data_IF_614169872611
#
_entry.id   IF_614169872611
#
_cell.length_a   1.000
_cell.length_b   1.000
_cell.length_c   1.000
_cell.angle_alpha   90.00
_cell.angle_beta   90.00
_cell.angle_gamma   90.00
#
_symmetry.space_group_name_H-M   'P 1'
#
loop_
_entity.id
_entity.type
_entity.pdbx_description
1 polymer ?
#
# COMPACT_ATOMS: atom_id res chain seq x y z
N UNK A 1 -1.54 -6.36 -10.13
CA UNK A 1 -1.57 -5.67 -8.65
C UNK A 1 -0.11 -5.56 -8.38
N UNK A 2 0.36 -4.16 -7.87
CA UNK A 2 1.94 -4.12 -7.43
C UNK A 2 2.33 -4.98 -6.16
N UNK A 3 3.17 -5.93 -6.59
CA UNK A 3 3.14 -6.83 -5.71
C UNK A 3 4.63 -6.33 -4.67
N UNK A 4 4.57 -6.05 -3.49
CA UNK A 4 5.49 -5.51 -2.51
C UNK A 4 6.41 -7.04 -2.21
N UNK A 5 7.62 -6.98 -2.70
CA UNK A 5 8.50 -8.00 -2.22
C UNK A 5 9.98 -7.59 -1.91
N UNK A 6 9.89 -6.19 -1.56
CA UNK A 6 11.11 -5.73 -1.14
C UNK A 6 11.11 -4.27 -1.04
N UNK A 7 11.62 -3.76 -0.26
CA UNK A 7 12.23 -2.52 0.85
C UNK A 7 11.61 -1.52 -0.65
N UNK A 8 12.53 -1.59 -1.82
CA UNK A 8 12.80 -0.71 -3.07
C UNK A 8 11.55 -0.76 -3.50
N UNK A 9 10.42 -2.07 -3.58
CA UNK A 9 8.99 -1.57 -4.07
C UNK A 9 8.29 -0.60 -2.92
N UNK A 10 8.27 -0.37 -1.82
CA UNK A 10 8.19 0.47 -0.53
C UNK A 10 8.49 1.69 -0.93
N UNK A 11 10.40 1.72 -1.17
CA UNK A 11 10.39 3.34 -1.63
C UNK A 11 10.22 3.55 -2.67
N UNK A 12 10.09 2.70 -3.90
CA UNK A 12 8.97 3.25 -5.01
C UNK A 12 8.16 4.09 -4.75
N UNK A 13 7.02 3.66 -3.83
CA UNK A 13 5.54 3.84 -3.85
C UNK A 13 5.71 5.36 -2.60
N UNK A 14 6.39 5.69 -1.65
CA UNK A 14 6.86 6.44 -1.05
C UNK A 14 7.30 7.83 -1.38
N UNK A 15 8.22 7.20 -2.03
CA UNK A 15 9.70 8.80 -2.60
C UNK A 15 9.60 8.79 -3.89
N UNK A 16 9.52 7.45 -4.80
CA UNK A 16 9.59 7.79 -6.44
C UNK A 16 7.98 8.45 -6.67
N UNK A 17 6.99 8.08 -5.73
CA UNK A 17 5.58 7.97 -5.47
C UNK A 17 5.61 7.33 -7.54
N UNK A 18 5.44 6.18 -7.60
CA UNK A 18 5.48 5.21 -9.01
C UNK A 18 3.76 4.51 -8.29
N UNK A 19 2.82 5.16 -8.13
CA UNK A 19 1.73 4.54 -8.03
C UNK A 19 0.10 5.73 -7.77
N UNK A 20 -0.64 5.20 -7.93
CA UNK A 20 -1.61 6.09 -7.56
C UNK A 20 -1.81 6.51 -6.82
N UNK A 21 -2.21 7.80 -6.66
CA UNK A 21 -2.37 8.94 -5.51
C UNK A 21 -2.98 8.78 -4.59
N UNK A 22 -4.12 7.56 -4.73
CA UNK A 22 -4.90 6.93 -3.50
C UNK A 22 -4.17 6.34 -2.63
N UNK A 23 -3.77 5.07 -3.06
CA UNK A 23 -2.77 4.13 -2.84
C UNK A 23 -1.40 4.79 -1.74
N UNK A 24 -1.10 5.61 -2.37
CA UNK A 24 0.01 6.71 -2.00
C UNK A 24 -0.10 7.30 -0.45
N UNK A 25 -1.33 7.89 -0.71
CA UNK A 25 -2.22 8.17 0.89
C UNK A 25 -2.26 7.62 1.54
N UNK A 26 -2.73 6.04 1.16
CA UNK A 26 -2.74 5.11 2.54
C UNK A 26 -1.48 4.79 2.84
N UNK A 27 -0.81 4.43 2.19
CA UNK A 27 1.06 4.37 2.60
C UNK A 27 1.48 5.01 3.09
N UNK A 28 1.23 6.64 3.05
CA UNK A 28 1.73 7.10 4.05
C UNK A 28 1.35 7.72 5.00
N UNK A 29 0.19 7.23 5.22
CA UNK A 29 -0.71 7.37 6.76
C UNK A 29 0.10 6.22 7.40
N UNK A 30 -0.05 4.98 6.99
CA UNK A 30 0.53 4.09 7.74
C UNK A 30 2.25 4.13 8.02
N UNK A 31 3.03 4.30 6.93
CA UNK A 31 4.22 5.58 7.78
C UNK A 31 4.72 6.38 8.77
N UNK A 32 3.06 6.94 8.83
CA UNK A 32 2.58 8.43 9.78
C UNK A 32 2.55 7.70 11.08
N UNK A 33 1.75 7.01 10.89
CA UNK A 33 0.92 6.36 12.41
C UNK A 33 2.49 5.12 13.14
N UNK A 34 3.85 4.76 12.56
CA UNK A 34 4.41 4.03 12.40
C UNK A 34 6.06 4.54 13.27
N UNK A 35 6.62 4.46 13.49
CA UNK A 35 7.91 4.85 14.07
C UNK A 35 8.92 5.45 13.36
N UNK A 36 9.59 6.42 13.19
CA UNK A 36 10.05 7.39 12.25
C UNK A 36 11.09 6.28 11.90
N UNK A 37 11.97 5.48 12.23
CA UNK A 37 12.71 4.40 11.87
C UNK A 37 12.36 3.76 11.17
N UNK A 38 10.83 3.29 10.81
CA UNK A 38 10.42 2.69 9.22
C UNK A 38 10.60 3.39 8.16
N UNK A 39 9.96 4.42 8.02
CA UNK A 39 10.54 5.98 6.98
C UNK A 39 11.69 5.80 6.82
N UNK A 40 12.74 5.36 7.87
CA UNK A 40 14.07 5.99 7.33
C UNK A 40 14.79 4.32 7.18
N UNK A 41 14.53 3.49 7.64
CA UNK A 41 14.70 2.44 6.76
C UNK A 41 14.68 2.25 5.55
N UNK A 42 13.59 2.27 5.15
CA UNK A 42 12.82 2.52 3.89
C UNK A 42 13.53 3.20 2.50
N UNK A 43 13.88 4.79 3.59
CA UNK A 43 14.68 5.63 2.97
C UNK A 43 16.05 4.77 2.38
N UNK A 44 16.62 4.38 3.16
CA UNK A 44 18.29 3.62 3.45
C UNK A 44 17.67 2.02 2.70
N UNK A 45 17.03 1.76 1.91
CA UNK A 45 16.54 0.32 1.46
C UNK A 45 18.04 -0.38 1.14
N UNK A 46 18.89 0.12 0.68
CA UNK A 46 20.04 -0.59 0.40
C UNK A 46 21.07 -0.75 1.11
N UNK A 47 20.94 0.10 2.64
CA UNK A 47 21.91 -0.76 3.42
C UNK A 47 21.35 -1.91 3.71
N UNK A 48 23.17 -2.37 3.99
CA UNK A 48 23.30 -4.07 5.09
C UNK A 48 23.12 -4.01 6.79
N UNK A 49 22.76 -4.81 7.18
CA UNK A 49 22.70 -4.96 8.59
C UNK A 49 24.53 -3.88 9.07
N UNK A 50 25.63 -3.92 8.59
CA UNK A 50 26.30 -3.39 9.09
C UNK A 50 26.15 -2.21 9.20
N UNK A 51 25.81 -1.64 8.05
CA UNK A 51 25.61 0.12 8.03
C UNK A 51 24.33 0.11 9.05
N UNK A 52 22.96 -0.74 8.86
CA UNK A 52 22.17 -0.11 9.63
C UNK A 52 22.16 -0.16 11.27
N UNK A 53 23.29 -0.67 11.48
CA UNK A 53 23.53 -0.84 13.56
C UNK A 53 24.27 0.61 12.83
N UNK A 54 25.02 1.03 12.36
CA UNK A 54 25.70 2.33 12.51
C UNK A 54 25.11 3.61 12.62
N UNK A 55 24.03 3.71 11.69
CA UNK A 55 22.78 4.48 11.12
C UNK A 55 22.05 4.80 12.01
N UNK A 56 21.49 3.48 12.94
CA UNK A 56 20.15 3.55 13.08
C UNK A 56 20.14 3.01 14.58
N UNK A 57 21.31 2.66 15.31
CA UNK A 57 21.64 1.81 16.28
C UNK A 57 20.86 1.20 16.81
N UNK A 58 20.09 0.31 15.82
CA UNK A 58 19.56 -1.17 16.02
C UNK A 58 20.56 -2.60 15.27
N UNK A 59 20.07 -3.57 16.45
CA UNK A 59 20.66 -4.95 16.22
C UNK A 59 20.49 -5.65 14.96
N UNK A 60 21.14 -6.46 14.49
CA UNK A 60 21.13 -6.94 13.49
C UNK A 60 19.59 -8.15 13.17
N UNK A 61 19.34 -8.02 14.13
CA UNK A 61 17.60 -8.89 14.19
C UNK A 61 16.56 -8.06 14.33
N UNK A 62 16.15 -7.30 14.86
CA UNK A 62 15.66 -6.18 15.20
C UNK A 62 15.62 -5.32 13.38
N UNK A 63 16.94 -5.18 13.00
CA UNK A 63 16.60 -4.71 11.50
C UNK A 63 16.18 -5.60 10.61
N UNK A 64 16.44 -7.14 10.52
CA UNK A 64 15.80 -7.50 9.92
C UNK A 64 14.11 -7.95 9.97
N UNK A 65 14.16 -8.04 11.45
CA UNK A 65 12.65 -7.58 11.78
C UNK A 65 11.86 -6.86 10.77
N UNK A 66 11.95 -6.07 11.57
CA UNK A 66 11.36 -4.39 10.98
C UNK A 66 11.62 -4.27 9.53
N UNK A 67 12.40 -4.58 8.65
CA UNK A 67 12.50 -4.93 7.20
C UNK A 67 11.56 -5.52 6.46
N UNK A 68 11.23 -6.59 7.03
CA UNK A 68 10.09 -7.70 7.27
C UNK A 68 8.86 -7.18 7.34
N UNK A 69 8.55 -6.70 8.46
CA UNK A 69 7.36 -6.24 8.82
C UNK A 69 7.07 -5.15 7.82
N UNK A 70 7.62 -4.03 7.49
CA UNK A 70 7.30 -3.19 6.44
C UNK A 70 7.04 -3.79 5.17
N UNK A 71 7.31 -4.57 4.73
CA UNK A 71 7.32 -5.71 3.61
C UNK A 71 6.10 -5.77 3.48
N UNK A 72 5.72 -7.03 4.69
CA UNK A 72 4.59 -7.82 5.25
C UNK A 72 3.12 -6.62 4.93
N UNK A 73 3.34 -5.72 6.14
CA UNK A 73 2.36 -4.78 6.67
C UNK A 73 1.98 -3.96 4.91
N UNK A 74 2.78 -3.19 4.18
CA UNK A 74 2.86 -2.71 3.04
C UNK A 74 2.06 -3.89 2.15
N UNK A 75 2.46 -4.86 1.96
CA UNK A 75 1.81 -5.72 0.98
C UNK A 75 0.34 -6.40 1.47
N UNK A 76 0.10 -6.22 2.52
CA UNK A 76 -1.19 -6.35 3.30
C UNK A 76 -2.07 -4.71 2.50
N UNK A 77 -1.84 -3.34 2.89
CA UNK A 77 -2.32 -2.39 2.81
C UNK A 77 -3.14 -2.52 1.30
N UNK A 78 -1.48 -3.10 0.16
CA UNK A 78 -2.18 -2.97 -1.23
C UNK A 78 -2.98 -3.89 -1.44
N UNK A 79 -2.76 -5.28 -1.05
CA UNK A 79 -3.70 -6.49 -1.33
C UNK A 79 -5.33 -5.46 -0.73
N UNK A 80 -5.37 -4.91 0.45
CA UNK A 80 -6.30 -4.16 0.67
C UNK A 80 -7.27 -3.35 0.14
N UNK A 81 -6.45 -2.86 -0.27
CA UNK A 81 -7.19 -1.34 -1.29
C UNK A 81 -7.45 -1.85 -2.46
N UNK A 82 -6.74 -3.15 -3.53
CA UNK A 82 -7.27 -3.16 -4.63
C UNK A 82 -8.49 -4.01 -3.97
N UNK A 83 -8.50 -4.72 -2.90
CA UNK A 83 -9.65 -5.51 -2.91
C UNK A 83 -11.00 -4.55 -2.73
N UNK A 84 -10.94 -3.58 -1.82
CA UNK A 84 -11.61 -2.69 -1.46
C UNK A 84 -12.33 -2.24 -2.89
N UNK A 85 -11.30 -1.50 -3.73
CA UNK A 85 -11.49 -0.77 -4.73
C UNK A 85 -12.22 -1.73 -6.16
N UNK A 86 -12.08 -3.28 -6.22
CA UNK A 86 -12.78 -4.05 -6.78
C UNK A 86 -14.23 -4.00 -6.40
N UNK A 87 -14.37 -4.28 -4.85
CA UNK A 87 -16.00 -3.83 -4.77
C UNK A 87 -16.95 -3.11 -4.66
N UNK A 88 -15.86 -1.71 -4.83
CA UNK A 88 -16.40 -0.45 -4.75
C UNK A 88 -17.17 -0.69 -6.48
N UNK A 89 -16.34 -0.51 -7.42
CA UNK A 89 -17.08 -0.84 -9.12
C UNK A 89 -18.28 -1.80 -9.22
N UNK A 90 -17.93 -2.99 -8.31
CA UNK A 90 -18.91 -4.26 -8.41
C UNK A 90 -20.47 -3.80 -8.18
N UNK A 91 -20.27 -2.95 -6.92
CA UNK A 91 -21.64 -1.96 -6.91
C UNK A 91 -22.08 -1.24 -7.40
N UNK A 92 -21.09 -0.47 -8.26
CA UNK A 92 -21.44 0.81 -9.06
C UNK A 92 -22.05 -0.04 -10.34
N UNK A 93 -21.19 -0.89 -10.91
CA UNK A 93 -22.02 -1.61 -11.80
C UNK A 93 -23.61 -2.14 -11.52
N UNK A 94 -23.65 -2.87 -10.37
CA UNK A 94 -25.16 -3.19 -9.80
C UNK A 94 -26.28 -2.08 -9.82
N UNK A 95 -25.59 -1.24 -9.13
CA UNK A 95 -26.55 0.14 -9.21
C UNK A 95 -26.85 0.72 -10.73
N UNK A 96 -25.80 0.70 -11.80
CA UNK A 96 -26.22 0.96 -13.14
C UNK A 96 -27.53 0.09 -14.03
N UNK A 97 -26.94 -1.40 -13.63
CA UNK A 97 -27.52 -2.09 -13.97
C UNK A 97 -29.67 -2.13 -13.39
N UNK A 98 -29.06 -1.91 -12.71
CA UNK A 98 -30.66 -1.24 -11.56
C UNK A 98 -31.74 -0.14 -12.81
N UNK A 99 -30.56 0.94 -12.43
CA UNK A 99 -31.27 2.27 -13.26
C UNK A 99 -31.76 1.92 -14.60
N UNK A 100 -30.94 0.86 -15.12
CA UNK A 100 -31.21 1.16 -17.03
C UNK A 100 -32.67 -0.06 -16.62
N UNK A 101 -32.28 -1.30 -15.85
CA UNK A 101 -33.66 -1.82 -15.56
C UNK A 101 -35.08 -1.07 -15.87
N UNK A 102 -34.87 -0.45 -14.32
CA UNK A 102 -36.25 0.90 -14.16
C UNK A 102 -36.40 1.63 -15.43
N UNK A 103 -35.33 1.83 -16.24
CA UNK A 103 -35.31 3.70 -17.22
C UNK A 103 -36.02 2.10 -18.46
N UNK A 104 -36.19 1.08 -18.81
CA UNK A 104 -36.30 0.09 -19.55
C UNK A 104 -38.08 0.09 -19.77
N UNK A 105 -38.41 -0.61 -17.92
CA UNK A 105 -39.75 -0.42 -17.78
C UNK A 105 -40.57 0.80 -17.96
N UNK A 106 -40.21 1.89 -17.27
CA UNK A 106 -40.25 3.04 -17.44
C UNK A 106 -41.04 3.81 -19.27
N UNK A 107 -40.46 3.19 -20.21
CA UNK A 107 -40.65 3.00 -21.34
C UNK A 107 -41.33 2.22 -21.93
N UNK A 108 -42.35 1.28 -21.32
CA UNK A 108 -43.14 0.29 -22.02
C UNK A 108 -44.43 0.82 -21.26
N UNK A 109 -44.47 1.70 -20.61
CA UNK A 109 -45.93 2.36 -20.19
C UNK A 109 -46.39 3.72 -20.31
#
# INVERSE_FOLDING_TARGET
MENIKALEDVYKILYLKQCNKELISVVERYFVAHKSIYKKIVKFYYYDVRQAKCCFNINATEYQEIRYKICTDVAELVRDYYKNRANRIEKIENVVDLLAHKKRIKRQY
#
